data_IF_559435550780
#
_entry.id   IF_559435550780
#
_cell.length_a   1.000
_cell.length_b   1.000
_cell.length_c   1.000
_cell.angle_alpha   90.00
_cell.angle_beta   90.00
_cell.angle_gamma   90.00
#
_symmetry.space_group_name_H-M   'P 1'
#
loop_
_entity.id
_entity.type
_entity.pdbx_description
1 polymer ?
#
# COMPACT_ATOMS: atom_id res chain seq x y z
N UNK A 1 3.29 3.79 -0.75
CA UNK A 1 2.06 3.26 -0.89
C UNK A 1 0.81 4.47 -0.09
N UNK A 2 -0.53 3.84 -0.56
CA UNK A 2 -1.72 4.67 -0.43
C UNK A 2 -2.58 3.73 -0.29
N UNK A 3 -3.45 4.49 0.43
CA UNK A 3 -5.02 3.70 1.15
C UNK A 3 -6.17 4.76 1.38
N UNK A 4 -7.27 4.17 1.07
CA UNK A 4 -8.32 5.37 0.93
C UNK A 4 -9.64 4.63 1.43
N UNK A 5 -10.38 5.66 1.99
CA UNK A 5 -12.04 4.89 2.29
C UNK A 5 -13.17 5.35 2.23
N UNK A 6 -13.86 5.33 1.75
CA UNK A 6 -15.04 6.27 1.60
C UNK A 6 -16.59 5.91 2.51
N UNK A 7 -16.05 7.03 3.86
CA UNK A 7 -17.01 6.80 4.90
C UNK A 7 -16.11 5.74 5.99
N UNK A 8 -15.90 6.12 7.07
CA UNK A 8 -15.22 5.84 8.22
C UNK A 8 -15.58 5.02 9.21
N UNK A 9 -16.25 3.59 9.59
CA UNK A 9 -15.74 2.86 8.58
C UNK A 9 -16.58 2.90 7.20
N UNK A 10 -16.38 2.14 6.23
CA UNK A 10 -16.76 2.43 4.88
C UNK A 10 -16.26 1.41 4.05
N UNK A 11 -16.74 1.51 2.59
CA UNK A 11 -15.91 0.60 1.68
C UNK A 11 -14.73 1.24 1.33
N UNK A 12 -13.67 0.61 1.22
CA UNK A 12 -12.07 1.32 1.19
C UNK A 12 -10.94 0.36 0.02
N UNK A 13 -9.75 1.06 -0.25
CA UNK A 13 -9.13 0.45 -1.06
C UNK A 13 -7.70 0.93 -0.80
N UNK A 14 -6.83 -0.16 -1.55
CA UNK A 14 -5.73 0.03 -0.98
C UNK A 14 -4.37 -0.14 -2.20
N UNK A 15 -3.18 0.21 -2.71
CA UNK A 15 -2.43 -0.08 -3.39
C UNK A 15 -0.83 0.35 -3.01
N UNK A 16 -0.12 -0.58 -3.81
CA UNK A 16 1.24 -0.01 -3.88
C UNK A 16 1.82 -0.15 -4.52
N UNK A 17 3.18 0.06 -5.60
CA UNK A 17 3.58 -0.12 -6.21
C UNK A 17 5.14 0.20 -5.97
N UNK A 18 6.28 -1.19 -6.25
CA UNK A 18 7.36 -0.56 -6.30
C UNK A 18 8.21 -0.26 -7.32
N UNK A 19 9.20 0.62 -7.09
CA UNK A 19 9.65 1.64 -8.15
C UNK A 19 11.31 1.04 -7.97
N UNK A 20 12.34 0.94 -9.10
CA UNK A 20 13.48 1.22 -9.36
C UNK A 20 14.00 1.86 -10.22
N UNK A 21 15.03 2.74 -10.14
CA UNK A 21 15.45 3.46 -11.42
C UNK A 21 14.38 3.86 -12.24
N UNK A 22 13.40 4.38 -11.51
CA UNK A 22 12.60 5.08 -12.51
C UNK A 22 11.31 3.73 -13.29
N UNK A 23 11.04 2.92 -13.23
CA UNK A 23 10.49 1.90 -13.55
C UNK A 23 9.63 1.02 -12.45
N UNK A 24 8.85 0.70 -12.77
CA UNK A 24 7.69 0.07 -11.46
C UNK A 24 7.90 -1.27 -12.34
N UNK A 25 8.34 -2.27 -11.30
CA UNK A 25 8.15 -3.83 -11.29
C UNK A 25 8.03 -4.44 -10.65
N UNK A 26 6.83 -4.03 -9.52
CA UNK A 26 5.69 -4.44 -9.04
C UNK A 26 4.48 -4.20 -8.59
N UNK A 27 3.40 -4.26 -8.96
CA UNK A 27 2.60 -3.25 -7.73
C UNK A 27 0.82 -4.38 -7.28
N UNK A 28 0.51 -3.98 -6.41
CA UNK A 28 -0.41 -5.38 -5.76
C UNK A 28 -1.99 -4.12 -5.34
N UNK A 29 -2.80 -4.65 -4.95
CA UNK A 29 -4.13 -3.65 -4.68
C UNK A 29 -4.77 -4.87 -4.18
N UNK A 30 -6.02 -4.06 -3.44
CA UNK A 30 -7.29 -4.70 -2.48
C UNK A 30 -8.36 -3.27 -2.45
N UNK A 31 -9.35 -4.44 -2.31
CA UNK A 31 -10.55 -3.64 -1.42
C UNK A 31 -10.50 -4.60 -0.30
N UNK A 32 -11.71 -3.50 0.65
CA UNK A 32 -12.53 -4.06 2.03
C UNK A 32 -13.96 -3.13 1.78
N UNK A 33 -14.91 -4.04 1.67
CA UNK A 33 -16.35 -2.99 1.83
C UNK A 33 -16.36 -2.63 3.46
N UNK A 34 -15.93 -3.11 4.02
CA UNK A 34 -15.72 -2.35 5.89
C UNK A 34 -15.10 -2.12 6.43
N UNK A 35 -14.28 -1.44 6.11
CA UNK A 35 -12.79 -1.05 6.40
C UNK A 35 -12.76 0.36 7.28
N UNK A 36 -11.35 1.03 7.84
CA UNK A 36 -10.99 2.55 7.57
C UNK A 36 -9.66 2.87 6.55
N UNK A 37 -9.52 4.17 6.51
CA UNK A 37 -8.55 4.55 5.87
C UNK A 37 -7.40 4.79 6.56
N UNK A 38 -6.85 4.39 7.80
CA UNK A 38 -5.36 3.89 8.64
C UNK A 38 -5.08 2.41 7.98
N UNK A 39 -6.37 1.08 8.12
CA UNK A 39 -6.44 0.11 7.80
C UNK A 39 -6.08 -0.15 6.05
N UNK A 40 -6.33 1.06 5.28
CA UNK A 40 -6.22 0.74 3.96
C UNK A 40 -4.26 1.00 3.60
N UNK A 41 -4.68 2.43 4.23
CA UNK A 41 -3.00 2.20 4.29
C UNK A 41 -1.94 1.74 4.66
N UNK A 42 -1.89 1.37 6.13
CA UNK A 42 -1.20 -0.06 6.19
C UNK A 42 -1.08 -1.79 5.78
N UNK A 43 -2.54 -1.88 5.28
CA UNK A 43 -2.50 -2.73 4.16
C UNK A 43 -1.45 -3.09 3.33
N UNK A 44 -1.03 -1.21 2.33
CA UNK A 44 -0.63 -1.33 1.39
C UNK A 44 0.74 -1.18 1.55
N UNK A 45 1.19 -0.68 2.95
CA UNK A 45 2.28 -1.00 3.30
C UNK A 45 2.92 -2.19 3.33
N UNK A 46 2.00 -3.21 4.26
CA UNK A 46 2.27 -4.56 4.47
C UNK A 46 2.65 -5.16 3.25
N UNK A 47 1.98 -5.01 2.01
CA UNK A 47 1.80 -5.81 1.18
C UNK A 47 3.45 -5.25 0.38
N UNK A 48 3.44 -3.92 0.28
CA UNK A 48 4.85 -3.38 0.10
C UNK A 48 6.25 -3.99 0.28
N UNK A 49 6.60 -4.36 1.53
CA UNK A 49 7.06 -4.81 2.60
C UNK A 49 7.16 -6.39 2.03
N UNK A 50 6.36 -6.87 1.87
CA UNK A 50 6.51 -8.49 1.49
C UNK A 50 6.36 -8.70 -0.18
N UNK A 51 6.93 -7.43 -0.63
CA UNK A 51 7.38 -7.64 -2.38
C UNK A 51 8.97 -7.32 -2.44
N UNK A 52 9.54 -6.96 -1.48
CA UNK A 52 10.74 -7.00 -1.25
C UNK A 52 11.59 -7.94 -0.78
N UNK A 53 12.99 -8.17 -1.83
CA UNK A 53 13.98 -9.14 -1.72
C UNK A 53 14.19 -9.11 0.43
N UNK A 54 14.99 -10.22 0.57
CA UNK A 54 16.01 -10.28 1.44
C UNK A 54 17.32 -9.60 1.53
N UNK A 55 17.04 -8.39 2.64
CA UNK A 55 18.11 -7.40 2.94
C UNK A 55 18.08 -6.14 1.62
N UNK A 56 17.27 -5.78 1.25
CA UNK A 56 17.44 -4.39 0.69
C UNK A 56 17.12 -3.21 1.63
N UNK A 57 17.77 -2.34 1.18
CA UNK A 57 17.67 -1.02 2.48
C UNK A 57 16.54 -0.17 0.73
N UNK A 58 15.40 -0.06 1.66
CA UNK A 58 14.43 0.62 0.93
C UNK A 58 13.59 1.96 1.37
N UNK A 59 13.76 2.89 1.22
CA UNK A 59 12.93 4.23 1.09
C UNK A 59 11.25 3.94 0.87
N UNK A 60 10.60 4.04 2.25
CA UNK A 60 9.21 4.06 2.36
C UNK A 60 8.44 5.32 1.96
N UNK A 61 7.79 6.09 1.11
CA UNK A 61 6.90 7.14 0.94
C UNK A 61 5.40 6.68 1.20
N UNK A 62 4.83 7.42 1.53
CA UNK A 62 3.38 7.07 2.71
C UNK A 62 3.01 8.80 2.86
N UNK A 63 2.15 9.14 2.52
CA UNK A 63 1.67 10.49 3.00
C UNK A 63 0.14 10.77 3.89
N UNK A 64 0.21 9.43 4.50
CA UNK A 64 -0.43 9.29 5.75
C UNK A 64 0.16 9.91 7.10
#
# INVERSE_FOLDING_TARGET
TDGSCSGNPGPGGWGVVYVMDGRILASDHGEDPATTNNRMEFTAMIHGLEMLGPAEEMDVYTDS
#
